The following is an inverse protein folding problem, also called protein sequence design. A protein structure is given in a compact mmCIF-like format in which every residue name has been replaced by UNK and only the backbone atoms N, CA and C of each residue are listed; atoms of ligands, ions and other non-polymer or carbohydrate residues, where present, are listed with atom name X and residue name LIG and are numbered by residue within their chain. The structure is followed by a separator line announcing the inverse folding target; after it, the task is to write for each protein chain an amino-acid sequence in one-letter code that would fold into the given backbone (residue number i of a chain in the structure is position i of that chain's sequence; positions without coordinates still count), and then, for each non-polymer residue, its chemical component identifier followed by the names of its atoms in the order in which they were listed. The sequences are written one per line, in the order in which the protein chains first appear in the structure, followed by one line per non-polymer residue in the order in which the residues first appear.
data_IF_581486130887
#
_entry.id   IF_581486130887
#
_cell.length_a   1.000
_cell.length_b   1.000
_cell.length_c   1.000
_cell.angle_alpha   90.00
_cell.angle_beta   90.00
_cell.angle_gamma   90.00
#
_symmetry.space_group_name_H-M   'P 1'
#
loop_
_entity.id
_entity.type
_entity.pdbx_description
1 polymer ?
#
# COMPACT_ATOMS: atom_id res chain seq x y z
N UNK A 1 48.90 -62.01 -27.44
CA UNK A 1 48.81 -61.45 -26.07
C UNK A 1 48.19 -60.01 -26.21
N UNK A 2 47.29 -60.19 -25.24
CA UNK A 2 45.95 -59.54 -24.72
C UNK A 2 46.00 -58.08 -24.01
N UNK A 3 45.35 -57.06 -24.90
CA UNK A 3 45.46 -56.17 -24.70
C UNK A 3 43.53 -55.77 -24.65
N UNK A 4 43.32 -56.05 -23.59
CA UNK A 4 41.77 -55.71 -23.49
C UNK A 4 41.96 -53.73 -23.28
N UNK A 5 41.19 -53.08 -23.26
CA UNK A 5 41.25 -51.60 -23.04
C UNK A 5 39.35 -51.13 -22.92
N UNK A 6 38.92 -51.74 -21.65
CA UNK A 6 37.71 -51.68 -21.47
C UNK A 6 37.42 -49.93 -21.31
N UNK A 7 36.40 -49.82 -21.88
CA UNK A 7 35.54 -48.62 -22.22
C UNK A 7 34.67 -48.50 -21.06
N UNK A 8 35.06 -47.86 -19.88
CA UNK A 8 34.29 -47.35 -18.56
C UNK A 8 33.40 -46.51 -19.15
N UNK A 9 32.32 -46.77 -19.69
CA UNK A 9 31.54 -45.67 -19.60
C UNK A 9 30.60 -45.03 -17.87
N UNK A 10 31.45 -44.34 -17.77
CA UNK A 10 31.07 -43.20 -16.41
C UNK A 10 29.66 -42.99 -16.40
N UNK A 11 28.95 -43.48 -15.87
CA UNK A 11 27.70 -43.07 -15.71
C UNK A 11 27.01 -41.79 -15.08
N UNK A 12 27.48 -40.80 -15.62
CA UNK A 12 27.38 -39.17 -14.38
C UNK A 12 25.60 -39.30 -14.23
N UNK A 13 25.10 -39.66 -13.04
CA UNK A 13 23.86 -39.33 -12.46
C UNK A 13 23.74 -37.51 -12.68
N UNK A 14 23.30 -36.85 -13.07
CA UNK A 14 22.79 -35.42 -13.12
C UNK A 14 21.96 -35.88 -11.89
N UNK A 15 21.99 -35.39 -10.07
CA UNK A 15 21.60 -34.81 -9.93
C UNK A 15 21.08 -33.54 -10.06
N UNK A 16 19.54 -33.71 -10.58
CA UNK A 16 18.59 -32.22 -9.99
C UNK A 16 18.91 -31.75 -9.07
N UNK A 17 19.40 -30.64 -8.37
CA UNK A 17 19.27 -29.96 -7.12
C UNK A 17 18.07 -29.31 -7.71
N UNK A 18 17.09 -29.27 -7.57
CA UNK A 18 15.85 -29.05 -7.61
C UNK A 18 15.41 -27.33 -5.95
N UNK A 19 16.34 -26.60 -6.80
CA UNK A 19 16.24 -24.85 -6.34
C UNK A 19 15.35 -24.70 -5.76
N UNK A 20 14.83 -25.09 -4.82
CA UNK A 20 13.04 -24.31 -4.42
C UNK A 20 14.16 -22.63 -4.15
N UNK A 21 13.36 -22.04 -5.03
CA UNK A 21 13.07 -20.33 -5.07
C UNK A 21 11.86 -20.28 -3.80
N UNK A 22 12.41 -20.22 -2.71
CA UNK A 22 11.21 -19.49 -1.91
C UNK A 22 10.78 -18.33 -1.98
N UNK A 23 9.71 -17.81 -3.21
CA UNK A 23 9.33 -16.57 -3.52
C UNK A 23 8.93 -16.15 -2.30
N UNK A 24 9.71 -14.72 -2.12
CA UNK A 24 9.48 -13.62 -0.25
C UNK A 24 8.65 -13.04 -0.67
N UNK A 25 7.14 -13.08 -0.39
CA UNK A 25 6.27 -12.41 -0.26
C UNK A 25 5.86 -10.81 -0.30
N UNK A 26 5.95 -10.29 -1.22
CA UNK A 26 6.19 -9.00 -0.82
C UNK A 26 5.27 -8.59 -0.69
N UNK A 27 6.39 -7.57 0.84
CA UNK A 27 5.81 -6.20 1.45
C UNK A 27 5.32 -5.11 0.77
N UNK A 28 3.98 -4.89 1.63
CA UNK A 28 3.00 -3.61 1.50
C UNK A 28 3.73 -2.66 1.63
N UNK A 29 4.48 -2.35 2.43
CA UNK A 29 5.20 -0.68 3.18
C UNK A 29 6.64 -1.34 2.50
N UNK A 30 7.19 -0.31 1.69
CA UNK A 30 8.67 -0.02 1.52
C UNK A 30 9.33 0.76 2.57
N UNK A 31 10.52 0.71 3.13
CA UNK A 31 11.15 1.14 4.19
C UNK A 31 12.12 2.05 3.41
N UNK A 32 12.88 1.29 1.53
CA UNK A 32 13.25 2.26 1.01
C UNK A 32 12.94 3.08 0.76
N UNK A 33 12.03 3.15 0.44
CA UNK A 33 11.38 4.19 -0.71
C UNK A 33 11.33 5.33 -0.32
N UNK A 34 11.41 6.00 -0.94
CA UNK A 34 11.27 7.98 -1.16
C UNK A 34 10.08 8.13 -0.98
N UNK A 35 9.32 8.07 0.71
CA UNK A 35 7.32 8.51 0.36
C UNK A 35 7.73 10.11 -0.10
N UNK A 36 8.73 11.09 -0.11
CA UNK A 36 8.40 12.29 -0.43
C UNK A 36 8.10 12.16 -2.54
N UNK A 37 9.03 11.82 -2.82
CA UNK A 37 9.16 11.44 -3.97
C UNK A 37 7.65 10.43 -4.47
N UNK A 38 7.30 9.42 -3.82
CA UNK A 38 6.35 8.49 -3.95
C UNK A 38 4.78 9.43 -4.02
N UNK A 39 4.88 10.51 -3.14
CA UNK A 39 3.29 11.20 -2.85
C UNK A 39 3.60 12.21 -3.69
N UNK A 40 4.33 12.80 -4.26
CA UNK A 40 4.98 14.08 -5.43
C UNK A 40 4.36 13.47 -6.87
N UNK A 41 4.97 12.00 -7.52
CA UNK A 41 4.78 11.26 -8.40
C UNK A 41 3.11 11.00 -8.03
N UNK A 42 2.00 10.51 -7.07
CA UNK A 42 0.91 10.06 -6.66
C UNK A 42 -0.13 11.66 -7.26
N UNK A 43 0.31 12.47 -6.55
CA UNK A 43 -0.14 13.83 -6.70
C UNK A 43 -0.26 14.31 -8.18
N UNK A 44 0.91 14.31 -8.77
CA UNK A 44 0.54 14.26 -10.16
C UNK A 44 -0.20 14.01 -11.57
N UNK A 45 -0.06 12.10 -10.56
CA UNK A 45 -0.76 11.49 -11.30
C UNK A 45 -2.47 11.50 -11.25
N UNK A 46 -2.64 12.12 -9.89
CA UNK A 46 -4.11 12.32 -9.56
C UNK A 46 -4.95 13.21 -10.01
N UNK A 47 -3.87 14.27 -9.89
CA UNK A 47 -4.30 15.72 -10.76
C UNK A 47 -4.52 15.43 -12.35
N UNK A 48 -4.06 14.57 -12.85
CA UNK A 48 -3.97 14.47 -14.04
C UNK A 48 -5.62 13.63 -14.48
N UNK A 49 -5.62 12.25 -13.50
CA UNK A 49 -6.85 11.82 -13.27
C UNK A 49 -7.94 12.32 -12.41
N UNK A 50 -7.94 13.09 -12.89
CA UNK A 50 -9.28 14.25 -11.65
C UNK A 50 -9.66 13.30 -10.19
N UNK A 51 -8.83 12.77 -9.53
CA UNK A 51 -8.82 11.87 -8.14
C UNK A 51 -7.63 12.62 -7.14
N UNK A 52 -8.36 12.34 -6.02
CA UNK A 52 -7.67 12.78 -4.99
C UNK A 52 -6.61 11.52 -4.50
N UNK A 53 -5.21 12.09 -3.69
CA UNK A 53 -4.40 11.28 -2.60
C UNK A 53 -4.80 10.49 -1.84
N UNK A 54 -4.95 8.90 -1.42
CA UNK A 54 -4.98 8.13 -0.79
C UNK A 54 -3.79 8.21 0.16
N UNK A 55 -3.32 8.40 1.28
CA UNK A 55 -2.01 7.87 1.90
C UNK A 55 -2.61 7.22 3.45
N UNK A 56 -2.37 6.16 2.54
CA UNK A 56 -2.19 5.08 4.00
C UNK A 56 -1.16 4.62 4.76
N UNK A 57 -0.84 5.67 6.16
CA UNK A 57 0.22 5.64 6.51
C UNK A 57 0.63 4.35 7.83
N UNK A 58 1.80 3.83 7.46
CA UNK A 58 1.69 2.64 8.77
C UNK A 58 3.10 1.38 8.35
N UNK A 59 2.66 0.46 8.59
CA UNK A 59 4.47 -0.27 8.60
C UNK A 59 3.56 -2.19 8.20
N UNK A 60 4.98 -2.59 7.93
CA UNK A 60 4.26 -4.04 7.47
C UNK A 60 4.23 -4.97 9.05
N UNK A 61 4.76 -4.33 10.11
CA UNK A 61 4.84 -4.65 11.53
C UNK A 61 3.19 -4.76 11.96
N UNK A 62 2.41 -3.58 11.29
CA UNK A 62 1.11 -3.00 11.64
C UNK A 62 0.21 -3.62 11.16
N UNK A 63 -0.78 -5.11 11.73
CA UNK A 63 -1.49 -6.05 11.51
C UNK A 63 -3.07 -5.19 10.98
N UNK A 64 -3.34 -4.11 11.48
CA UNK A 64 -4.16 -3.10 11.15
C UNK A 64 -4.05 -2.90 10.23
N UNK A 65 -2.91 -2.71 9.30
CA UNK A 65 -2.83 -1.94 8.60
C UNK A 65 -2.98 -2.69 6.98
N UNK A 66 -2.44 -4.11 7.75
CA UNK A 66 -2.03 -4.97 6.48
C UNK A 66 -3.90 -5.43 6.32
N UNK A 67 -4.30 -5.44 7.22
CA UNK A 67 -6.42 -5.79 7.18
C UNK A 67 -7.11 -4.97 6.96
N UNK A 68 -6.76 -3.74 6.93
CA UNK A 68 -7.16 -2.62 5.84
C UNK A 68 -7.00 -3.13 4.57
N UNK A 69 -5.72 -3.06 4.04
CA UNK A 69 -5.49 -3.50 2.75
C UNK A 69 -5.77 -4.56 2.13
N UNK A 70 -6.06 -5.98 3.10
CA UNK A 70 -6.88 -6.92 2.71
C UNK A 70 -8.28 -6.73 2.45
N UNK A 71 -8.50 -5.86 3.00
CA UNK A 71 -10.29 -5.35 3.39
C UNK A 71 -10.57 -4.87 1.79
N UNK A 72 -9.84 -3.89 2.06
CA UNK A 72 -10.03 -2.88 0.09
C UNK A 72 -10.01 -4.12 -0.66
N UNK A 73 -8.83 -5.01 -1.02
CA UNK A 73 -8.56 -5.35 -2.09
C UNK A 73 -9.90 -6.67 -2.45
N UNK A 74 -10.05 -7.18 -1.28
CA UNK A 74 -11.00 -8.41 -1.30
C UNK A 74 -12.45 -8.06 -1.37
N UNK A 75 -12.87 -6.71 -1.52
CA UNK A 75 -14.21 -5.82 -1.05
C UNK A 75 -15.05 -5.22 -2.34
N UNK A 76 -14.85 -5.69 -3.67
CA UNK A 76 -15.41 -5.32 -4.81
C UNK A 76 -15.60 -3.65 -5.23
N UNK A 77 -16.65 -3.69 -4.33
CA UNK A 77 -16.89 -2.09 -3.82
C UNK A 77 -15.97 -0.92 -3.45
N UNK A 78 -15.03 -1.57 -2.21
CA UNK A 78 -14.34 -0.52 -2.04
C UNK A 78 -13.15 -0.49 -2.90
N UNK A 79 -12.64 -1.43 -3.49
CA UNK A 79 -11.53 -1.83 -5.02
C UNK A 79 -11.96 -0.67 -5.81
N UNK A 80 -13.31 -0.65 -6.22
CA UNK A 80 -13.47 -0.21 -7.53
C UNK A 80 -13.73 1.55 -7.04
N UNK A 81 -13.86 1.48 -5.85
CA UNK A 81 -14.45 3.08 -5.40
C UNK A 81 -12.84 3.52 -5.30
N UNK A 82 -12.10 3.40 -4.51
CA UNK A 82 -10.88 3.38 -4.66
C UNK A 82 -10.19 3.84 -5.53
N UNK A 83 -10.14 3.00 -6.56
CA UNK A 83 -9.57 2.91 -7.96
C UNK A 83 -10.08 4.09 -9.06
N UNK A 84 -11.07 4.17 -9.04
CA UNK A 84 -12.28 5.17 -9.15
C UNK A 84 -11.76 6.97 -9.08
N UNK A 85 -11.43 7.10 -7.40
CA UNK A 85 -11.58 8.49 -7.11
C UNK A 85 -10.15 8.74 -6.18
N UNK A 86 -9.02 7.80 -6.37
CA UNK A 86 -7.63 8.01 -5.01
C UNK A 86 -6.70 6.76 -5.83
N UNK A 87 -5.65 8.11 -6.23
CA UNK A 87 -4.33 7.31 -6.04
C UNK A 87 -3.90 7.01 -5.05
N UNK A 88 -3.49 5.96 -4.74
CA UNK A 88 -2.67 5.43 -3.36
C UNK A 88 -1.61 5.29 -2.95
N UNK A 89 -1.06 5.65 -1.67
CA UNK A 89 0.40 5.40 -1.16
C UNK A 89 0.44 5.01 -0.17
N UNK A 90 1.26 3.90 0.06
CA UNK A 90 1.85 3.19 1.19
C UNK A 90 2.62 4.01 2.07
N UNK A 91 2.87 4.87 2.95
CA UNK A 91 3.74 5.35 3.46
C UNK A 91 4.35 5.18 4.52
N UNK A 92 5.62 3.94 4.57
CA UNK A 92 6.29 3.23 5.44
C UNK A 92 6.66 3.98 6.95
N UNK A 93 6.21 3.69 7.99
CA UNK A 93 6.39 4.02 9.13
C UNK A 93 7.45 2.42 10.47
N UNK A 94 8.88 2.79 9.95
CA UNK A 94 9.50 1.49 10.90
C UNK A 94 10.20 2.09 11.64
N UNK A 95 10.91 0.91 12.45
CA UNK A 95 12.47 0.90 12.69
C UNK A 95 13.35 1.69 11.86
N UNK A 96 13.57 1.31 10.68
CA UNK A 96 14.26 1.24 9.44
C UNK A 96 14.51 2.78 9.29
N UNK A 97 12.82 3.09 9.11
CA UNK A 97 12.37 4.14 8.33
C UNK A 97 10.92 4.57 8.47
N UNK A 98 10.84 6.02 9.54
CA UNK A 98 10.13 6.49 9.99
C UNK A 98 9.18 7.84 9.03
N UNK A 99 9.76 7.87 8.12
CA UNK A 99 9.53 8.97 7.47
C UNK A 99 9.10 10.80 8.03
N UNK A 100 9.70 10.91 9.25
CA UNK A 100 9.53 11.49 10.28
C UNK A 100 9.31 13.19 9.59
N UNK A 101 10.25 13.83 8.39
CA UNK A 101 10.17 14.39 7.39
C UNK A 101 8.21 14.83 6.82
N UNK A 102 8.58 14.07 5.96
CA UNK A 102 7.06 13.53 5.35
C UNK A 102 5.57 13.81 6.50
N UNK A 103 6.02 13.02 7.97
CA UNK A 103 4.60 12.98 8.73
C UNK A 103 4.58 14.41 9.34
N UNK A 104 6.07 15.37 9.55
CA UNK A 104 5.65 17.24 9.76
C UNK A 104 4.73 17.41 8.66
N UNK A 105 5.18 17.48 6.92
CA UNK A 105 4.42 18.10 6.26
C UNK A 105 3.23 17.61 6.65
N UNK A 106 2.66 16.49 6.53
CA UNK A 106 1.04 16.25 7.11
C UNK A 106 0.82 16.33 8.08
N UNK A 107 1.44 17.41 9.06
CA UNK A 107 0.75 17.68 10.16
C UNK A 107 0.86 16.77 10.98
N UNK A 108 1.46 15.66 11.60
CA UNK A 108 1.72 14.54 12.77
C UNK A 108 0.55 13.85 12.61
N UNK A 109 -0.14 13.66 11.14
CA UNK A 109 -1.03 12.47 11.55
C UNK A 109 -0.94 11.05 12.60
N UNK A 110 0.69 10.38 12.44
CA UNK A 110 0.94 9.35 13.39
C UNK A 110 0.44 9.81 15.01
N UNK A 111 0.22 10.65 15.37
CA UNK A 111 -0.78 10.78 16.93
C UNK A 111 -2.16 10.39 17.10
N UNK A 112 -2.86 9.90 16.02
CA UNK A 112 -3.68 8.70 15.90
C UNK A 112 -3.09 7.41 15.81
N UNK A 113 -2.44 6.63 15.74
CA UNK A 113 -1.82 5.63 15.76
C UNK A 113 -1.49 4.94 14.04
N UNK A 114 -2.01 4.38 13.92
CA UNK A 114 -1.20 3.54 12.51
C UNK A 114 -2.77 1.96 12.53
N UNK A 115 -3.24 1.88 11.25
CA UNK A 115 -2.91 2.76 10.16
C UNK A 115 -3.29 4.10 10.41
N UNK A 116 -3.12 5.40 10.02
CA UNK A 116 -3.34 6.29 9.98
C UNK A 116 -3.64 6.90 8.32
N UNK A 117 -5.25 7.57 8.03
CA UNK A 117 -5.05 7.92 7.02
C UNK A 117 -5.18 9.25 6.30
N UNK A 118 -4.49 9.68 5.09
CA UNK A 118 -4.09 10.87 4.75
C UNK A 118 -4.72 11.17 3.04
N UNK A 119 -6.00 12.41 3.44
CA UNK A 119 -6.32 12.56 1.84
C UNK A 119 -5.56 14.32 1.60
N UNK A 120 -5.12 13.93 0.32
CA UNK A 120 -4.44 14.86 -0.25
C UNK A 120 -5.20 15.72 -1.41
N UNK A 121 -5.72 16.75 -1.66
CA UNK A 121 -6.16 17.37 -2.76
C UNK A 121 -5.34 17.15 -4.16
N UNK A 122 -5.36 17.55 -5.48
CA UNK A 122 -4.33 17.29 -6.95
C UNK A 122 -3.46 18.36 -6.66
N UNK A 123 -3.80 18.96 -5.77
CA UNK A 123 -2.83 20.35 -5.31
C UNK A 123 -1.72 19.55 -4.52
N UNK A 124 -1.42 18.49 -3.84
CA UNK A 124 -0.44 17.41 -2.61
C UNK A 124 -1.23 18.93 -1.56
N UNK A 125 -2.21 19.53 -1.28
CA UNK A 125 -2.64 20.06 -0.25
C UNK A 125 -3.45 18.79 0.88
N UNK A 126 -3.11 18.68 2.06
CA UNK A 126 -3.91 18.17 3.33
C UNK A 126 -5.31 18.65 3.53
N UNK A 127 -6.32 17.51 2.84
CA UNK A 127 -8.06 18.13 2.68
C UNK A 127 -8.38 17.46 4.28
N UNK A 128 -8.02 16.22 3.88
CA UNK A 128 -8.14 15.15 5.73
C UNK A 128 -7.10 14.63 6.30
N UNK A 129 -7.08 14.41 7.52
CA UNK A 129 -6.54 13.50 8.37
C UNK A 129 -8.06 12.55 9.30
N UNK A 130 -8.01 10.93 8.79
CA UNK A 130 -8.68 10.45 9.40
C UNK A 130 -7.68 9.41 10.35
N UNK A 131 -7.98 9.69 11.71
CA UNK A 131 -8.21 8.65 12.29
C UNK A 131 -9.17 7.01 12.33
N UNK A 132 -8.36 5.98 11.90
CA UNK A 132 -8.97 4.95 11.39
C UNK A 132 -9.26 3.96 12.67
N UNK A 133 -9.50 4.61 13.93
CA UNK A 133 -10.15 3.91 15.09
C UNK A 133 -11.42 3.84 14.48
N UNK A 134 -11.98 5.23 13.95
CA UNK A 134 -13.57 5.65 13.67
C UNK A 134 -14.59 4.63 12.99
N UNK A 135 -13.40 3.60 11.66
CA UNK A 135 -13.52 3.01 10.89
C UNK A 135 -13.57 1.51 11.34
N UNK A 136 -12.99 0.76 12.85
CA UNK A 136 -12.97 -0.37 13.23
C UNK A 136 -14.45 -0.71 13.42
N UNK A 137 -14.51 -2.01 13.37
CA UNK A 137 -15.53 -3.04 13.42
C UNK A 137 -14.91 -4.89 13.45
N UNK A 138 -14.98 -4.94 14.38
CA UNK A 138 -14.77 -6.56 14.84
C UNK A 138 -13.16 -6.62 14.70
N UNK A 139 -12.45 -7.41 14.26
CA UNK A 139 -11.10 -7.45 14.19
C UNK A 139 -10.45 -6.37 13.05
N UNK A 140 -11.05 -5.30 12.12
CA UNK A 140 -10.71 -4.66 11.40
C UNK A 140 -11.22 -3.80 11.43
N UNK A 141 -12.03 -3.16 9.93
CA UNK A 141 -12.28 -2.18 9.34
C UNK A 141 -13.95 -2.87 9.14
N UNK A 142 -14.62 -1.83 9.44
CA UNK A 142 -16.28 -2.18 8.60
C UNK A 142 -16.36 -1.33 7.21
N UNK A 143 -16.65 -2.43 6.26
CA UNK A 143 -17.04 -2.42 4.99
C UNK A 143 -17.62 -0.68 4.84
N UNK A 144 -18.63 -0.58 5.37
CA UNK A 144 -19.77 0.79 4.95
C UNK A 144 -19.45 1.91 5.83
N UNK A 145 -18.47 1.53 6.79
CA UNK A 145 -18.00 2.96 7.77
C UNK A 145 -16.78 3.66 7.38
N UNK A 146 -15.88 2.44 5.89
CA UNK A 146 -14.68 2.89 5.07
C UNK A 146 -15.10 3.44 3.79
N UNK A 147 -16.29 2.71 3.39
CA UNK A 147 -17.27 3.72 1.95
C UNK A 147 -17.62 4.61 2.48
N UNK A 148 -18.13 4.88 3.36
CA UNK A 148 -18.81 6.36 3.93
C UNK A 148 -18.17 7.45 3.83
N UNK A 149 -16.73 6.99 4.80
CA UNK A 149 -15.33 8.11 4.62
C UNK A 149 -14.81 8.28 3.37
N UNK A 150 -14.88 7.33 2.59
CA UNK A 150 -14.12 7.76 1.42
C UNK A 150 -15.53 8.08 0.65
N UNK A 151 -16.42 8.05 0.21
CA UNK A 151 -17.47 8.94 0.13
C UNK A 151 -16.83 10.52 -0.10
N UNK A 152 -17.25 10.71 1.69
CA UNK A 152 -17.04 12.24 1.79
C UNK A 152 -15.81 13.24 1.87
N UNK A 153 -14.89 12.12 1.28
CA UNK A 153 -13.37 13.00 0.98
C UNK A 153 -13.06 12.54 -0.65
N UNK A 154 -13.82 12.06 -1.27
CA UNK A 154 -13.84 12.13 -3.15
C UNK A 154 -14.05 13.21 -3.42
N UNK A 155 -12.99 13.82 -4.77
CA UNK A 155 -13.05 14.83 -5.41
C UNK A 155 -14.85 15.19 -5.79
N UNK A 156 -15.50 14.26 -6.14
CA UNK A 156 -17.18 14.52 -6.28
C UNK A 156 -17.75 15.48 -4.93
N UNK A 157 -17.33 14.86 -3.75
CA UNK A 157 -17.92 15.23 -2.73
C UNK A 157 -17.13 16.73 -2.09
N UNK A 158 -16.14 16.90 -2.98
CA UNK A 158 -15.71 18.65 -2.59
C UNK A 158 -15.85 19.88 -3.89
N UNK A 159 -16.50 18.74 -4.77
CA UNK A 159 -16.85 19.65 -6.00
C UNK A 159 -18.39 20.64 -5.80
N UNK A 160 -17.99 22.03 -5.68
CA UNK A 160 -19.23 22.67 -5.05
C UNK A 160 -20.47 22.66 -6.02
N UNK A 161 -20.41 22.18 -7.23
CA UNK A 161 -21.54 21.37 -8.19
C UNK A 161 -22.20 20.62 -7.60
N UNK A 162 -21.96 19.88 -6.54
CA UNK A 162 -22.67 18.73 -5.80
C UNK A 162 -23.57 19.35 -5.01
N UNK A 163 -23.57 20.89 -4.73
CA UNK A 163 -24.49 21.42 -3.66
C UNK A 163 -25.48 22.79 -4.20
N UNK A 164 -25.56 22.87 -5.41
CA UNK A 164 -26.00 23.58 -6.53
C UNK A 164 -27.53 23.00 -7.02
#
# INVERSE_FOLDING_TARGET
MKKIIGIFFLYCFVMSVGVSAQQEKKKLYNPDADARLAIATAVQKAKAESKHVFLQIGGNWCVWCLRFNELVNSNDTLRNYMQKNYEIVHVNYSKENRNEQVLASLGYPQRFGFPVFVILDGKGNRIHTQNSAYLEEGKGHGSQKVLEFLKNWSPQALDPTSYK
#
